data_IF_359295430407
#
_entry.id   IF_359295430407
#
_cell.length_a   1.000
_cell.length_b   1.000
_cell.length_c   1.000
_cell.angle_alpha   90.00
_cell.angle_beta   90.00
_cell.angle_gamma   90.00
#
_symmetry.space_group_name_H-M   'P 1'
#
loop_
_entity.id
_entity.type
_entity.pdbx_description
1 polymer ?
#
# COMPACT_ATOMS: atom_id res chain seq x y z
N UNK A 1 -10.81 -6.06 -20.40
CA UNK A 1 -9.22 -5.95 -20.18
C UNK A 1 -9.31 -4.93 -18.88
N UNK A 2 -7.96 -4.62 -18.10
CA UNK A 2 -8.12 -4.36 -17.07
C UNK A 2 -7.87 -2.64 -17.32
N UNK A 3 -8.56 -2.36 -15.78
CA UNK A 3 -9.09 -0.97 -16.18
C UNK A 3 -7.47 0.15 -15.95
N UNK A 4 -6.57 -0.58 -15.33
CA UNK A 4 -5.34 0.23 -14.92
C UNK A 4 -3.63 -0.83 -15.74
N UNK A 5 -3.43 0.02 -16.58
CA UNK A 5 -2.19 -1.33 -16.73
C UNK A 5 -0.72 -0.93 -15.54
N UNK A 6 -0.23 -0.48 -14.84
CA UNK A 6 0.17 -0.13 -14.11
C UNK A 6 -0.33 0.52 -12.67
N UNK A 7 -0.45 -0.26 -11.66
CA UNK A 7 -0.55 -0.07 -10.50
C UNK A 7 0.29 -0.34 -8.95
N UNK A 8 0.21 0.70 -8.29
CA UNK A 8 0.66 0.73 -6.39
C UNK A 8 -0.40 0.23 -5.82
N UNK A 9 -0.30 -0.96 -5.64
CA UNK A 9 -0.94 -1.55 -4.12
C UNK A 9 -0.61 -1.32 -2.93
N UNK A 10 -1.37 -0.09 -2.36
CA UNK A 10 -0.58 0.07 -0.43
C UNK A 10 -1.39 -0.94 0.35
N UNK A 11 -0.56 -1.96 1.40
CA UNK A 11 -1.49 -2.73 1.57
C UNK A 11 -1.25 -1.95 3.33
N UNK A 12 -2.45 -2.23 4.17
CA UNK A 12 -1.81 -2.01 5.90
C UNK A 12 -1.21 -2.81 6.10
N UNK A 13 -0.02 -3.46 7.07
CA UNK A 13 0.47 -4.14 7.70
C UNK A 13 -0.27 -4.81 8.68
N UNK A 14 -1.60 -3.77 9.12
CA UNK A 14 -2.13 -4.60 10.10
C UNK A 14 -3.18 -5.20 9.39
N UNK A 15 -3.78 -5.30 8.06
CA UNK A 15 -4.52 -6.48 7.50
C UNK A 15 -3.61 -7.95 7.27
N UNK A 16 -2.29 -7.49 7.88
CA UNK A 16 -1.51 -9.68 7.68
C UNK A 16 -1.79 -9.90 9.28
N UNK A 17 -2.30 -8.86 10.54
CA UNK A 17 -2.63 -9.65 11.82
C UNK A 17 -3.67 -10.46 11.65
N UNK A 18 -4.27 -10.80 10.88
CA UNK A 18 -5.77 -11.71 10.86
C UNK A 18 -6.86 -11.46 12.54
N UNK A 19 -6.96 -12.52 13.02
CA UNK A 19 -7.71 -12.72 14.07
C UNK A 19 -6.40 -12.33 15.48
N UNK A 20 -5.21 -12.10 15.33
CA UNK A 20 -3.89 -12.58 16.62
C UNK A 20 -3.57 -11.31 17.14
N UNK A 21 -4.23 -10.29 16.43
CA UNK A 21 -4.07 -8.97 16.87
C UNK A 21 -2.05 -8.08 16.62
N UNK A 22 -1.12 -9.27 16.15
CA UNK A 22 -0.07 -8.70 16.40
C UNK A 22 0.73 -9.89 14.86
N UNK A 23 1.75 -9.64 14.40
CA UNK A 23 2.82 -10.05 13.71
C UNK A 23 1.53 -10.97 11.93
N UNK A 24 2.29 -11.62 11.73
CA UNK A 24 1.70 -12.46 10.46
C UNK A 24 1.00 -13.19 10.06
N UNK A 25 -0.25 -13.25 10.24
CA UNK A 25 -1.49 -14.86 10.16
C UNK A 25 -1.04 -15.16 8.52
N UNK A 26 -0.69 -16.41 7.83
CA UNK A 26 -0.86 -17.20 7.23
C UNK A 26 -1.98 -17.31 6.34
N UNK A 27 -3.47 -17.25 6.66
CA UNK A 27 -4.34 -17.08 6.08
C UNK A 27 -4.44 -16.16 4.95
N UNK A 28 -4.43 -14.78 5.88
CA UNK A 28 -4.38 -13.85 4.90
C UNK A 28 -3.19 -13.42 4.43
N UNK A 29 -2.27 -13.60 5.02
CA UNK A 29 -0.70 -13.42 3.68
C UNK A 29 -1.29 -14.37 2.55
N UNK A 30 -1.65 -15.29 2.37
CA UNK A 30 -2.48 -16.62 1.30
C UNK A 30 -3.14 -16.09 0.42
N UNK A 31 -4.57 -15.60 1.38
CA UNK A 31 -5.40 -14.74 0.75
C UNK A 31 -4.70 -13.60 -0.22
N UNK A 32 -3.94 -12.68 0.40
CA UNK A 32 -3.48 -11.74 -0.42
C UNK A 32 -2.82 -12.01 -1.73
N UNK A 33 -1.92 -12.59 -1.14
CA UNK A 33 -1.25 -13.74 -2.52
C UNK A 33 -1.68 -14.24 -3.61
N UNK A 34 -2.81 -15.03 -3.46
CA UNK A 34 -3.63 -15.32 -4.51
C UNK A 34 -4.50 -13.95 -5.19
N UNK A 35 -5.16 -12.97 -4.55
CA UNK A 35 -5.96 -11.88 -5.19
C UNK A 35 -4.50 -11.27 -5.57
N UNK A 36 -3.50 -11.06 -5.69
CA UNK A 36 -2.66 -10.42 -6.51
C UNK A 36 -1.81 -11.51 -7.84
N UNK A 37 -2.75 -12.20 -7.21
CA UNK A 37 -1.83 -13.32 -8.63
C UNK A 37 -2.61 -13.12 -9.40
N UNK A 38 -4.26 -13.00 -8.72
CA UNK A 38 -5.30 -12.99 -10.10
C UNK A 38 -5.45 -11.71 -10.93
N UNK A 39 -4.80 -10.93 -10.32
CA UNK A 39 -4.92 -9.15 -11.35
C UNK A 39 -3.15 -9.21 -11.75
N UNK A 40 -2.72 -10.08 -11.99
CA UNK A 40 -0.67 -10.27 -12.45
C UNK A 40 -1.64 -10.49 -13.52
N UNK A 41 -2.28 -12.02 -13.29
CA UNK A 41 -2.70 -12.73 -14.82
C UNK A 41 -3.49 -11.69 -15.64
N UNK A 42 -4.33 -10.76 -15.23
CA UNK A 42 -5.02 -9.69 -15.82
C UNK A 42 -3.78 -9.12 -16.53
N UNK A 43 -2.62 -9.04 -16.73
CA UNK A 43 -1.60 -8.33 -17.23
C UNK A 43 -1.36 -6.78 -17.07
N UNK A 44 -1.40 -7.43 -15.74
CA UNK A 44 -1.08 -5.59 -15.00
C UNK A 44 -0.05 -5.33 -14.26
N UNK A 45 0.76 -4.63 -14.39
CA UNK A 45 2.05 -4.44 -13.77
C UNK A 45 1.59 -4.18 -12.13
N UNK A 46 2.30 -4.56 -11.48
CA UNK A 46 1.78 -4.69 -10.24
C UNK A 46 3.24 -4.05 -9.49
N UNK A 47 3.30 -2.66 -8.74
CA UNK A 47 3.89 -2.42 -7.34
C UNK A 47 3.34 -2.46 -5.86
N UNK A 48 4.04 -3.04 -4.93
CA UNK A 48 3.26 -3.18 -3.48
C UNK A 48 3.85 -2.62 -2.81
N UNK A 49 3.24 -1.82 -1.77
CA UNK A 49 3.74 -1.48 -0.46
C UNK A 49 2.76 -1.69 0.77
N UNK A 50 3.86 -2.34 1.79
CA UNK A 50 3.14 -2.96 2.77
C UNK A 50 3.45 -2.47 3.96
N UNK A 51 2.81 -1.61 5.25
CA UNK A 51 3.27 -0.62 6.26
C UNK A 51 3.78 -1.55 6.84
N UNK A 52 4.48 -1.35 8.40
CA UNK A 52 4.94 -2.54 9.46
C UNK A 52 4.07 -2.42 10.77
N UNK A 53 2.98 -1.94 10.53
CA UNK A 53 1.99 -1.61 12.32
C UNK A 53 1.63 -2.81 12.30
N UNK A 54 1.67 -4.29 12.48
CA UNK A 54 1.47 -4.93 12.57
C UNK A 54 2.52 -5.40 13.69
N UNK A 55 4.03 -5.17 13.59
CA UNK A 55 5.03 -5.82 13.85
C UNK A 55 5.45 -4.77 15.14
N UNK A 56 5.69 -3.25 14.39
CA UNK A 56 6.65 -1.96 15.05
C UNK A 56 5.33 -0.50 14.70
N UNK A 57 5.08 -0.03 15.32
CA UNK A 57 4.87 1.69 15.21
C UNK A 57 5.64 2.76 15.59
N UNK A 58 6.12 3.16 15.20
CA UNK A 58 7.49 4.17 15.41
C UNK A 58 6.82 4.97 16.52
N UNK A 59 5.67 5.74 15.70
CA UNK A 59 5.15 6.57 16.41
C UNK A 59 5.00 6.35 18.03
N UNK A 60 3.94 5.16 18.47
CA UNK A 60 3.96 4.81 19.58
C UNK A 60 5.16 4.16 20.52
N UNK A 61 6.29 4.05 19.59
CA UNK A 61 7.27 3.73 20.25
C UNK A 61 7.82 4.92 20.44
N UNK A 62 7.71 5.92 20.22
CA UNK A 62 8.37 7.46 21.05
C UNK A 62 7.62 7.97 21.74
N UNK A 63 6.69 7.71 21.88
CA UNK A 63 5.81 7.53 23.34
C UNK A 63 6.19 7.33 24.60
N UNK A 64 7.15 6.02 24.14
CA UNK A 64 7.65 4.84 25.40
C UNK A 64 8.89 4.84 25.50
N UNK A 65 9.35 6.43 25.06
CA UNK A 65 10.69 6.65 25.41
C UNK A 65 12.23 6.34 24.43
N UNK A 66 11.41 5.81 23.31
CA UNK A 66 12.08 5.09 21.97
C UNK A 66 12.44 7.04 21.27
N UNK A 67 14.08 7.32 20.61
CA UNK A 67 14.21 8.21 19.43
C UNK A 67 13.50 7.93 18.36
N UNK A 68 13.23 8.77 18.25
CA UNK A 68 12.57 9.12 16.96
C UNK A 68 12.44 8.53 15.97
N UNK A 69 13.99 8.85 15.48
CA UNK A 69 14.92 8.43 14.29
C UNK A 69 14.67 6.66 14.34
N UNK A 70 15.20 6.46 15.40
CA UNK A 70 15.06 4.91 16.00
C UNK A 70 14.28 4.20 15.72
N UNK A 71 12.69 4.60 15.94
CA UNK A 71 11.55 4.04 16.26
C UNK A 71 11.10 4.03 14.72
N UNK A 72 11.58 4.81 13.90
CA UNK A 72 10.93 5.00 12.05
C UNK A 72 12.06 4.45 11.64
N UNK A 73 12.96 4.00 12.22
CA UNK A 73 14.60 3.25 11.43
C UNK A 73 13.56 1.55 11.50
N UNK A 74 13.51 1.52 12.75
CA UNK A 74 12.74 -0.03 13.37
C UNK A 74 10.90 -0.54 12.65
N UNK A 75 10.50 0.53 12.04
CA UNK A 75 9.33 0.40 11.30
C UNK A 75 9.81 0.10 9.83
N UNK A 76 10.65 1.03 9.32
CA UNK A 76 11.46 0.30 7.67
C UNK A 76 11.51 -0.88 7.87
N UNK A 77 12.27 -1.40 8.66
CA UNK A 77 12.71 -2.73 9.45
C UNK A 77 11.81 -3.52 9.64
N UNK A 78 10.59 -3.39 9.91
CA UNK A 78 8.82 -3.99 10.02
C UNK A 78 8.55 -4.01 8.76
N UNK A 79 8.91 -3.05 7.79
CA UNK A 79 8.02 -2.99 6.03
C UNK A 79 8.45 -4.31 5.31
N UNK A 80 10.25 -4.39 5.41
CA UNK A 80 10.84 -5.25 5.21
C UNK A 80 10.47 -6.74 5.35
N UNK A 81 10.35 -6.92 6.84
CA UNK A 81 9.94 -8.18 6.90
C UNK A 81 8.31 -8.91 6.45
N UNK A 82 7.72 -7.96 6.59
CA UNK A 82 6.62 -7.64 5.33
C UNK A 82 6.34 -8.30 4.25
N UNK A 83 7.33 -7.70 3.95
CA UNK A 83 7.81 -7.97 2.34
C UNK A 83 8.42 -9.13 1.85
N UNK A 84 9.31 -10.06 2.49
CA UNK A 84 9.66 -10.93 2.21
C UNK A 84 8.91 -11.97 3.05
N UNK A 85 7.60 -11.86 3.84
CA UNK A 85 6.83 -12.65 4.13
C UNK A 85 5.62 -13.04 2.52
N UNK A 86 5.52 -11.50 1.91
CA UNK A 86 4.66 -11.64 0.70
C UNK A 86 5.41 -11.91 -0.29
N UNK A 87 6.51 -12.05 -0.46
CA UNK A 87 7.19 -12.23 -1.46
C UNK A 87 7.24 -14.02 -1.39
N UNK A 88 8.12 -14.45 -0.09
CA UNK A 88 7.81 -16.09 -0.30
C UNK A 88 6.24 -17.04 -0.70
N UNK A 89 5.09 -16.22 0.19
CA UNK A 89 3.86 -16.01 -0.45
C UNK A 89 2.96 -16.17 -1.84
N UNK A 90 4.09 -14.99 -2.66
CA UNK A 90 3.64 -15.21 -4.04
C UNK A 90 4.51 -16.35 -5.05
N UNK A 91 6.18 -16.23 -4.35
CA UNK A 91 7.08 -17.42 -4.91
C UNK A 91 6.14 -18.98 -4.98
N UNK A 92 5.74 -19.20 -3.79
CA UNK A 92 5.20 -20.49 -3.06
C UNK A 92 3.89 -20.59 -4.50
N UNK A 93 3.12 -19.68 -4.69
CA UNK A 93 2.31 -20.21 -5.73
C UNK A 93 2.77 -19.61 -7.51
N UNK A 94 3.92 -19.79 -7.75
CA UNK A 94 4.13 -19.47 -8.99
C UNK A 94 4.71 -18.15 -9.44
N UNK A 95 4.61 -17.11 -8.62
CA UNK A 95 4.52 -15.71 -8.84
C UNK A 95 5.77 -15.07 -9.31
N UNK A 96 5.96 -14.70 -10.19
CA UNK A 96 7.17 -13.84 -10.23
C UNK A 96 7.33 -12.70 -9.67
N UNK A 97 8.58 -12.64 -8.19
CA UNK A 97 8.41 -11.02 -7.64
C UNK A 97 9.62 -10.75 -7.03
N UNK A 98 10.04 -9.61 -7.17
CA UNK A 98 11.28 -8.80 -6.50
C UNK A 98 10.69 -8.33 -5.09
N UNK A 99 12.04 -7.94 -3.95
CA UNK A 99 11.49 -7.22 -2.67
C UNK A 99 12.73 -6.30 -3.49
N UNK A 100 12.36 -4.91 -3.00
CA UNK A 100 13.31 -3.55 -3.48
C UNK A 100 13.33 -2.73 -2.19
N UNK A 101 14.01 -2.46 -1.48
CA UNK A 101 14.65 -1.76 -0.49
C UNK A 101 15.00 -0.26 -0.79
N UNK A 102 14.59 0.78 -0.32
CA UNK A 102 14.44 2.09 0.10
C UNK A 102 16.09 2.61 0.54
N UNK A 103 16.46 1.33 1.61
CA UNK A 103 17.64 1.40 2.19
C UNK A 103 18.50 0.26 1.67
N UNK A 104 19.69 0.31 1.91
CA UNK A 104 21.14 -0.90 1.52
C UNK A 104 20.47 -2.09 2.17
N UNK A 105 20.50 -3.35 1.91
CA UNK A 105 19.96 -4.79 2.91
C UNK A 105 20.78 -5.73 1.99
N UNK A 106 21.44 -5.62 0.98
CA UNK A 106 22.05 -7.00 -0.12
C UNK A 106 22.32 -7.80 1.24
N UNK A 107 22.48 -9.43 0.82
CA UNK A 107 21.06 -9.65 0.05
C UNK A 107 19.69 -10.21 0.41
N UNK A 108 19.17 -9.11 1.46
CA UNK A 108 17.99 -9.29 1.81
C UNK A 108 16.82 -8.75 0.46
N UNK A 109 17.28 -7.95 -0.16
CA UNK A 109 16.29 -6.99 -1.08
C UNK A 109 17.39 -6.20 -2.11
N UNK A 110 17.04 -5.82 -3.23
CA UNK A 110 17.39 -5.05 -4.37
C UNK A 110 17.75 -3.74 -3.97
N UNK A 111 19.01 -2.92 -4.03
CA UNK A 111 18.48 -1.48 -3.75
C UNK A 111 17.41 -0.78 -5.03
N UNK A 112 16.58 -0.11 -4.49
CA UNK A 112 15.56 0.19 -4.89
C UNK A 112 16.10 1.49 -5.78
N UNK A 113 15.79 1.29 -7.58
CA UNK A 113 15.71 2.96 -8.18
C UNK A 113 14.57 2.37 -9.12
N UNK A 114 14.20 3.97 -9.61
CA UNK A 114 13.11 3.84 -10.34
C UNK A 114 13.01 3.26 -11.31
N UNK A 115 14.06 3.07 -12.22
CA UNK A 115 14.43 2.51 -13.49
C UNK A 115 14.81 0.69 -13.46
N UNK A 116 15.29 0.07 -12.22
CA UNK A 116 15.18 -1.08 -11.91
C UNK A 116 13.61 -1.71 -11.69
N UNK A 117 12.95 -1.05 -10.61
CA UNK A 117 12.02 -1.10 -10.72
C UNK A 117 10.61 -1.32 -11.73
N UNK A 118 11.07 -0.18 -12.71
CA UNK A 118 10.25 -0.13 -14.42
C UNK A 118 10.22 -1.31 -14.87
N UNK A 119 11.71 -1.83 -15.23
CA UNK A 119 12.19 -3.36 -15.99
C UNK A 119 11.92 -3.96 -15.60
N UNK A 120 11.92 -4.25 -14.15
CA UNK A 120 11.40 -5.53 -13.39
C UNK A 120 10.17 -5.78 -13.93
N UNK A 121 8.68 -4.53 -13.13
CA UNK A 121 7.67 -4.58 -13.45
C UNK A 121 6.96 -4.93 -15.63
N UNK A 122 8.20 -4.68 -16.28
CA UNK A 122 7.83 -4.78 -18.00
C UNK A 122 8.06 -6.29 -18.12
N UNK A 123 9.19 -7.13 -17.09
CA UNK A 123 8.90 -8.31 -17.63
C UNK A 123 8.36 -9.07 -16.59
N UNK A 124 7.32 -8.64 -16.16
CA UNK A 124 6.30 -9.25 -15.44
C UNK A 124 6.64 -9.81 -13.98
N UNK A 125 7.78 -8.85 -13.19
CA UNK A 125 7.74 -9.56 -11.87
C UNK A 125 6.87 -8.47 -10.96
N UNK A 126 6.35 -8.78 -10.17
CA UNK A 126 6.15 -8.26 -8.85
C UNK A 126 6.75 -7.75 -8.24
N UNK A 127 6.83 -6.49 -8.30
CA UNK A 127 7.94 -5.55 -7.14
C UNK A 127 7.40 -5.09 -5.68
N UNK A 128 8.12 -5.56 -5.19
CA UNK A 128 7.52 -4.95 -3.48
C UNK A 128 8.77 -4.15 -3.02
N UNK A 129 8.15 -3.02 -2.85
CA UNK A 129 8.59 -1.86 -1.81
C UNK A 129 8.66 -1.66 -0.52
N UNK A 130 10.08 -1.69 0.00
CA UNK A 130 10.05 -1.86 1.05
C UNK A 130 10.92 -0.53 1.93
N UNK A 131 11.51 -0.46 3.50
CA UNK A 131 11.75 0.78 4.09
C UNK A 131 11.50 1.97 3.75
N UNK A 132 9.91 2.14 3.00
CA UNK A 132 9.49 3.61 3.10
C UNK A 132 9.94 4.37 2.08
N UNK A 133 10.12 5.73 2.66
CA UNK A 133 11.44 6.61 1.88
C UNK A 133 12.65 5.95 1.96
N UNK A 134 13.28 5.42 2.64
CA UNK A 134 14.38 5.08 3.29
C UNK A 134 14.92 6.55 4.33
N UNK A 135 13.96 7.61 4.95
CA UNK A 135 14.26 8.95 6.00
C UNK A 135 13.27 8.46 6.82
N UNK A 136 13.85 8.79 7.60
CA UNK A 136 12.91 8.67 9.06
C UNK A 136 11.48 9.95 8.66
N UNK A 137 10.61 10.46 9.82
CA UNK A 137 9.65 11.37 9.79
C UNK A 137 8.45 11.09 8.45
N UNK A 138 8.96 10.15 7.48
CA UNK A 138 7.79 10.06 6.82
C UNK A 138 6.99 8.74 6.97
N UNK A 139 5.18 8.88 6.87
CA UNK A 139 4.76 7.77 7.16
C UNK A 139 4.89 6.49 5.41
N UNK A 140 4.44 5.21 5.98
CA UNK A 140 3.66 4.47 4.66
C UNK A 140 3.30 5.07 3.64
N UNK A 141 2.56 6.07 3.81
CA UNK A 141 1.21 6.30 3.15
C UNK A 141 2.43 7.80 2.38
N UNK A 142 3.16 8.34 2.73
CA UNK A 142 3.94 9.29 2.18
C UNK A 142 5.03 8.48 0.91
N UNK A 143 5.76 7.12 1.70
CA UNK A 143 6.06 6.21 1.15
C UNK A 143 5.66 5.27 -0.44
N UNK A 144 4.23 5.04 -0.33
CA UNK A 144 3.63 4.76 -1.04
C UNK A 144 2.84 5.87 -2.33
N UNK A 145 2.60 7.13 -2.06
CA UNK A 145 3.00 7.83 -2.98
C UNK A 145 4.23 7.98 -3.83
N UNK A 146 5.28 8.48 -2.78
CA UNK A 146 6.09 8.86 -3.76
C UNK A 146 6.77 7.53 -4.61
N UNK A 147 6.50 6.03 -4.20
CA UNK A 147 7.00 4.84 -5.07
C UNK A 147 5.73 4.62 -6.02
N UNK A 148 5.02 5.02 -6.24
CA UNK A 148 3.71 5.26 -6.89
C UNK A 148 3.70 6.44 -8.26
N UNK A 149 3.81 7.88 -7.89
CA UNK A 149 4.57 8.56 -8.52
C UNK A 149 6.41 7.87 -9.44
N UNK A 150 6.98 7.48 -8.89
CA UNK A 150 8.35 7.08 -9.28
C UNK A 150 8.37 5.54 -10.50
N UNK A 151 7.21 5.15 -10.45
CA UNK A 151 7.35 4.03 -11.08
C UNK A 151 5.87 4.25 -12.60
N UNK A 152 5.37 5.75 -12.36
CA UNK A 152 4.42 6.27 -12.94
C UNK A 152 3.15 5.11 -13.50
N UNK A 153 2.95 5.08 -11.71
CA UNK A 153 1.65 4.17 -11.70
C UNK A 153 0.38 5.17 -11.94
N UNK A 154 -0.58 4.09 -12.62
CA UNK A 154 -2.15 4.78 -13.62
C UNK A 154 -2.77 5.41 -12.27
N UNK A 155 -2.74 4.73 -10.86
CA UNK A 155 -3.61 4.65 -9.50
C UNK A 155 -2.84 3.77 -8.85
N UNK A 156 -3.17 4.67 -7.54
CA UNK A 156 -2.10 3.86 -6.18
C UNK A 156 -3.89 3.38 -5.71
N UNK A 157 -3.53 2.04 -5.50
CA UNK A 157 -4.50 1.14 -4.99
C UNK A 157 -4.39 1.36 -3.48
N UNK A 158 -5.33 1.72 -2.81
CA UNK A 158 -5.43 2.01 -1.13
C UNK A 158 -6.22 1.27 -0.28
N UNK A 159 -6.00 -0.27 -0.26
CA UNK A 159 -6.00 -1.50 0.12
C UNK A 159 -6.47 -1.44 1.73
N UNK A 160 -7.58 -0.79 2.52
CA UNK A 160 -7.89 -1.10 3.68
C UNK A 160 -9.36 -1.64 4.24
N UNK A 161 -9.41 -1.63 5.45
CA UNK A 161 -10.37 -2.73 6.44
C UNK A 161 -12.08 -1.96 5.57
N UNK A 162 -12.07 -0.25 5.43
CA UNK A 162 -13.40 0.31 5.07
C UNK A 162 -13.32 0.01 4.04
N UNK A 163 -14.54 0.45 2.83
CA UNK A 163 -14.99 0.24 1.43
C UNK A 163 -14.68 1.40 0.70
N UNK A 164 -13.99 2.48 1.81
CA UNK A 164 -14.22 3.98 0.75
C UNK A 164 -13.97 4.99 1.77
N UNK A 165 -14.01 6.11 0.95
CA UNK A 165 -13.99 7.62 2.46
C UNK A 165 -15.13 8.10 2.33
N UNK A 166 -15.41 8.56 3.65
CA UNK A 166 -16.40 8.85 3.91
C UNK A 166 -17.08 9.89 4.70
N UNK A 167 -17.87 10.91 4.68
CA UNK A 167 -17.84 12.10 5.25
C UNK A 167 -17.61 11.99 6.81
N UNK A 168 -17.63 11.41 7.67
CA UNK A 168 -17.04 11.12 8.85
C UNK A 168 -16.34 9.43 9.19
N UNK A 169 -15.93 8.91 10.40
CA UNK A 169 -15.68 7.60 10.61
C UNK A 169 -17.00 7.00 10.62
N UNK A 170 -16.77 5.91 9.73
CA UNK A 170 -18.08 4.83 9.56
C UNK A 170 -18.67 4.27 10.72
N UNK A 171 -17.41 3.99 11.48
CA UNK A 171 -17.28 2.79 13.06
C UNK A 171 -17.75 3.71 13.91
N UNK A 172 -17.64 4.80 13.95
CA UNK A 172 -18.19 6.09 14.97
C UNK A 172 -19.81 6.65 14.70
N UNK A 173 -20.05 6.65 13.79
CA UNK A 173 -20.83 7.85 13.44
C UNK A 173 -21.61 7.43 12.06
N UNK A 174 -22.72 6.46 12.78
CA UNK A 174 -23.80 5.63 11.36
C UNK A 174 -24.18 6.90 10.53
N UNK A 175 -24.52 7.98 10.46
CA UNK A 175 -25.10 8.89 9.71
C UNK A 175 -23.52 9.01 8.75
N UNK A 176 -22.71 8.35 8.57
CA UNK A 176 -21.42 8.65 7.74
C UNK A 176 -22.00 8.14 6.57
N UNK A 177 -21.72 9.12 5.31
CA UNK A 177 -21.89 8.50 3.52
C UNK A 177 -21.28 8.83 3.02
N UNK A 178 -20.41 7.56 2.60
CA UNK A 178 -19.49 7.05 1.24
C UNK A 178 -19.99 8.28 0.37
N UNK A 179 -18.65 8.46 -0.32
CA UNK A 179 -18.20 8.92 -1.48
C UNK A 179 -17.81 7.97 -2.60
N UNK A 180 -18.38 8.26 -3.93
CA UNK A 180 -18.04 7.42 -4.71
C UNK A 180 -16.54 8.05 -5.69
N UNK A 181 -16.79 9.00 -5.52
CA UNK A 181 -15.48 10.36 -5.93
C UNK A 181 -15.20 11.65 -4.99
N UNK A 182 -14.35 11.85 -5.00
CA UNK A 182 -13.98 13.06 -4.31
C UNK A 182 -12.91 13.90 -4.80
N UNK A 183 -12.49 14.80 -4.83
CA UNK A 183 -10.96 15.78 -5.66
C UNK A 183 -10.53 15.96 -4.06
N UNK A 184 -9.08 16.18 -4.04
CA UNK A 184 -8.17 16.20 -3.28
C UNK A 184 -8.21 17.60 -2.72
N UNK A 185 -8.83 18.38 -3.01
CA UNK A 185 -9.11 20.01 -3.12
C UNK A 185 -10.12 19.70 -1.80
N UNK A 186 -11.34 18.69 -2.11
CA UNK A 186 -12.10 18.62 -1.05
C UNK A 186 -11.78 17.73 0.41
N UNK A 187 -11.05 17.45 -0.09
CA UNK A 187 -10.51 16.04 0.96
C UNK A 187 -9.45 16.96 2.05
N UNK A 188 -8.88 17.62 1.38
CA UNK A 188 -8.51 19.00 2.07
C UNK A 188 -8.86 19.78 3.00
N UNK A 189 -10.18 20.55 2.44
CA UNK A 189 -10.90 20.95 2.93
C UNK A 189 -11.72 20.65 3.81
N UNK A 190 -12.22 19.77 3.82
CA UNK A 190 -13.29 18.62 4.62
C UNK A 190 -12.53 18.36 5.73
N UNK A 191 -10.97 18.32 5.88
CA UNK A 191 -10.02 17.61 6.76
C UNK A 191 -10.28 15.87 7.15
N UNK A 192 -10.57 14.93 5.65
CA UNK A 192 -11.28 13.94 5.61
C UNK A 192 -9.69 12.72 5.84
N UNK A 193 -9.42 12.54 6.24
CA UNK A 193 -8.38 11.07 6.88
C UNK A 193 -7.88 10.11 5.92
N UNK A 194 -7.49 10.49 4.75
CA UNK A 194 -7.61 9.26 3.40
C UNK A 194 -6.04 8.57 3.57
N UNK A 195 -5.28 9.93 4.03
CA UNK A 195 -3.80 9.61 3.86
C UNK A 195 -3.18 10.98 4.82
N UNK A 196 -2.03 10.98 5.40
CA UNK A 196 -1.44 12.16 6.29
C UNK A 196 -1.36 12.90 4.84
N UNK A 197 -1.17 14.66 5.03
CA UNK A 197 -1.20 15.49 4.38
C UNK A 197 0.28 15.75 3.85
N UNK A 198 1.18 14.75 3.81
CA UNK A 198 2.37 15.02 2.85
C UNK A 198 1.93 14.05 1.73
N UNK A 199 1.25 12.87 1.85
CA UNK A 199 1.18 12.12 0.89
C UNK A 199 -0.28 12.45 -0.18
N UNK A 200 -1.31 13.16 0.41
CA UNK A 200 -2.07 13.79 -0.63
C UNK A 200 -1.73 14.92 -1.31
N UNK A 201 -0.78 15.47 -0.73
CA UNK A 201 -0.11 16.72 -1.06
C UNK A 201 0.44 16.31 -2.70
N UNK A 202 1.27 15.58 -2.08
CA UNK A 202 2.43 14.65 -3.33
C UNK A 202 1.50 14.34 -4.54
N UNK A 203 0.79 13.11 -4.32
CA UNK A 203 -0.54 12.70 -5.41
C UNK A 203 -1.16 13.98 -6.30
N UNK A 204 -1.92 14.75 -5.29
CA UNK A 204 -2.02 16.24 -6.17
C UNK A 204 -1.16 16.43 -6.94
N UNK A 205 0.03 16.96 -6.58
CA UNK A 205 1.07 17.55 -7.23
C UNK A 205 1.30 17.00 -8.71
N UNK A 206 1.42 15.84 -8.43
CA UNK A 206 2.05 14.89 -9.64
C UNK A 206 0.89 14.38 -10.08
N UNK A 207 -0.41 14.49 -10.38
CA UNK A 207 -1.80 14.09 -10.72
C UNK A 207 -1.89 12.31 -10.97
N UNK A 208 -1.72 11.91 -9.59
CA UNK A 208 -1.69 10.31 -8.82
C UNK A 208 -3.23 10.16 -8.67
N UNK A 209 -4.09 9.51 -9.06
CA UNK A 209 -5.32 9.60 -8.53
C UNK A 209 -5.26 8.05 -7.19
N UNK A 210 -6.01 7.91 -6.08
CA UNK A 210 -5.69 7.03 -5.03
C UNK A 210 -7.35 6.34 -5.38
N UNK A 211 -7.24 5.32 -5.25
CA UNK A 211 -8.61 4.35 -5.06
C UNK A 211 -8.68 3.60 -3.66
N UNK A 212 -9.64 4.14 -3.04
CA UNK A 212 -10.01 3.14 -1.78
C UNK A 212 -10.73 2.45 -1.77
N UNK A 213 -10.53 1.19 -0.91
CA UNK A 213 -11.44 0.18 -1.26
C UNK A 213 -10.94 -0.49 0.10
N UNK A 214 -12.02 -2.00 0.27
CA UNK A 214 -11.68 -2.94 1.05
C UNK A 214 -11.46 -4.16 0.72
N UNK A 215 -10.22 -4.28 0.74
CA UNK A 215 -9.07 -5.22 0.89
C UNK A 215 -9.35 -6.53 1.38
N UNK A 216 -10.42 -6.52 2.27
CA UNK A 216 -10.14 -7.65 3.12
C UNK A 216 -11.12 -8.60 2.75
N UNK A 217 -12.12 -8.04 1.77
CA UNK A 217 -12.67 -8.91 0.74
C UNK A 217 -12.38 -9.39 -0.18
N UNK A 218 -12.49 -10.90 -0.07
CA UNK A 218 -11.95 -11.51 -1.22
C UNK A 218 -12.54 -11.12 -2.62
N UNK A 219 -11.81 -11.00 -3.44
CA UNK A 219 -12.33 -10.46 -4.94
C UNK A 219 -12.27 -9.67 -5.48
N UNK A 220 -12.54 -8.26 -4.15
CA UNK A 220 -12.22 -6.90 -4.36
C UNK A 220 -11.67 -6.61 -5.37
N UNK A 221 -9.72 -6.79 -4.94
CA UNK A 221 -9.11 -6.53 -5.87
C UNK A 221 -9.48 -6.64 -7.10
N UNK A 222 -9.66 -7.89 -7.82
CA UNK A 222 -10.34 -7.97 -8.92
C UNK A 222 -11.16 -7.41 -10.07
N UNK A 223 -12.20 -6.83 -8.67
CA UNK A 223 -13.70 -6.20 -9.14
C UNK A 223 -12.97 -4.76 -9.79
N UNK A 224 -12.16 -4.27 -8.46
CA UNK A 224 -11.87 -2.72 -9.22
C UNK A 224 -10.92 -2.86 -10.40
N UNK A 225 -10.33 -3.97 -10.73
CA UNK A 225 -9.14 -3.82 -11.91
C UNK A 225 -10.40 -4.37 -12.96
N UNK A 226 -11.33 -4.97 -12.20
CA UNK A 226 -12.38 -5.09 -14.08
C UNK A 226 -13.37 -3.64 -13.84
N UNK A 227 -13.09 -2.27 -13.21
CA UNK A 227 -13.93 -1.49 -13.13
C UNK A 227 -15.18 -1.04 -12.63
N UNK A 228 -15.61 -2.27 -11.32
CA UNK A 228 -16.62 -1.97 -10.68
C UNK A 228 -16.13 -0.73 -9.84
N UNK A 229 -17.28 0.23 -9.29
CA UNK A 229 -17.34 1.21 -8.29
C UNK A 229 -18.15 0.76 -7.16
N UNK A 230 -16.63 -0.18 -6.36
CA UNK A 230 -16.95 -0.70 -4.80
C UNK A 230 -15.97 0.15 -3.84
N UNK A 231 -15.18 0.98 -4.58
CA UNK A 231 -14.62 1.73 -3.55
C UNK A 231 -14.84 3.69 -3.74
N UNK A 232 -13.93 4.45 -3.47
CA UNK A 232 -13.87 6.07 -3.82
C UNK A 232 -12.78 6.03 -4.28
N UNK A 233 -13.15 7.24 -5.39
CA UNK A 233 -11.88 7.26 -6.10
C UNK A 233 -11.43 9.13 -5.69
N UNK A 234 -10.15 9.04 -4.94
CA UNK A 234 -9.19 10.37 -4.68
C UNK A 234 -8.68 10.81 -6.09
N UNK A 235 -9.24 12.21 -6.65
CA UNK A 235 -8.44 12.53 -8.02
C UNK A 235 -8.13 13.78 -7.82
N UNK A 236 -7.18 14.54 -8.97
CA UNK A 236 -6.72 16.03 -8.71
C UNK A 236 -8.35 16.65 -9.16
#
# INVERSE_FOLDING_TARGET
>A
MARFKRILLKLSGESLMGKQGYGIDPERLSDYAHQIKEVSEMGVQIGIVIGGGNIFRGLSGSQKGFDRVKGDQMGMCATVINSLALSSALGAIGVKNKVMTAIRMEPIGEFYTKWKAIEAMEQGYICIFSAGTGNPYFTTDTGSSLRGIEIEADVMLKGTRVDGVYTADPEKDPSATKFNEITYKEVLARGLKVMDLTAICMCQDNNLPIYVFNMDIVGNLKKVMAGEDIGTLVHP
#
